data_IF_947893441800
#
_entry.id   IF_947893441800
#
_cell.length_a   1.000
_cell.length_b   1.000
_cell.length_c   1.000
_cell.angle_alpha   90.00
_cell.angle_beta   90.00
_cell.angle_gamma   90.00
#
_symmetry.space_group_name_H-M   'P 1'
#
loop_
_entity.id
_entity.type
_entity.pdbx_description
1 polymer ?
#
# COMPACT_ATOMS: atom_id res chain seq x y z
N UNK A 1 -17.98 -0.54 -0.24
CA UNK A 1 -17.00 -1.58 -0.23
C UNK A 1 -16.18 -1.25 -1.05
N UNK A 2 -14.63 -1.33 -0.61
CA UNK A 2 -13.27 -1.18 -1.67
C UNK A 2 -12.95 -2.70 -1.81
N UNK A 3 -12.56 -2.35 -3.19
CA UNK A 3 -11.67 -3.77 -3.16
C UNK A 3 -10.11 -4.12 -3.08
N UNK A 4 -9.30 -4.68 -2.59
CA UNK A 4 -8.06 -4.76 -2.18
C UNK A 4 -7.81 -5.11 -4.02
N UNK A 5 -6.60 -4.23 -4.29
CA UNK A 5 -6.09 -4.56 -5.61
C UNK A 5 -5.36 -5.41 -6.42
N UNK A 6 -5.13 -6.35 -4.92
CA UNK A 6 -4.33 -7.52 -5.03
C UNK A 6 -4.92 -8.41 -5.25
N UNK A 7 -5.77 -9.08 -4.28
CA UNK A 7 -6.36 -10.45 -3.83
C UNK A 7 -8.07 -10.07 -4.05
N UNK A 8 -8.56 -8.78 -4.77
CA UNK A 8 -9.86 -8.59 -4.93
C UNK A 8 -11.04 -8.73 -3.85
N UNK A 9 -10.75 -9.23 -2.71
CA UNK A 9 -11.69 -9.14 -1.36
C UNK A 9 -12.25 -7.62 -1.18
N UNK A 10 -13.17 -7.54 -0.63
CA UNK A 10 -14.56 -6.68 -0.47
C UNK A 10 -13.89 -6.17 1.12
N UNK A 11 -13.57 -4.95 1.64
CA UNK A 11 -13.07 -4.60 2.57
C UNK A 11 -13.84 -3.64 3.10
N UNK A 12 -14.15 -3.25 4.30
CA UNK A 12 -14.78 -1.63 5.41
C UNK A 12 -13.74 -0.72 4.77
N UNK A 13 -12.43 -1.00 4.80
CA UNK A 13 -11.11 -0.32 4.75
C UNK A 13 -9.95 -0.89 4.00
N UNK A 14 -8.86 -0.24 3.43
CA UNK A 14 -7.50 -0.38 2.93
C UNK A 14 -6.78 0.61 2.79
N UNK A 15 -5.68 0.35 3.58
CA UNK A 15 -4.62 0.71 3.01
C UNK A 15 -4.25 1.49 1.41
N UNK A 16 -3.71 2.63 1.48
CA UNK A 16 -3.29 3.28 0.48
C UNK A 16 -1.61 3.18 0.49
N UNK A 17 -1.02 2.14 -0.59
CA UNK A 17 0.48 1.93 -1.03
C UNK A 17 0.73 2.21 -2.41
N UNK A 18 2.11 2.81 -1.95
CA UNK A 18 2.66 3.19 -3.36
C UNK A 18 3.24 1.86 -3.76
N UNK A 19 2.95 1.55 -4.82
CA UNK A 19 3.53 0.17 -5.74
C UNK A 19 4.57 -0.08 -6.65
N UNK A 20 5.32 -0.80 -6.78
CA UNK A 20 6.44 -0.35 -7.57
C UNK A 20 6.35 -0.23 -9.30
N UNK A 21 5.34 -1.49 -9.37
CA UNK A 21 4.70 -1.67 -10.51
C UNK A 21 3.62 -1.01 -10.92
N UNK A 22 2.80 -0.72 -9.61
CA UNK A 22 1.27 -0.80 -10.25
C UNK A 22 1.12 0.86 -9.79
N UNK A 23 1.50 1.92 -9.24
CA UNK A 23 1.79 3.04 -9.18
C UNK A 23 1.32 2.87 -7.77
N UNK A 24 -0.22 4.38 -7.36
CA UNK A 24 -1.02 4.30 -6.35
C UNK A 24 -2.11 3.12 -6.39
N UNK A 25 -1.74 2.45 -5.29
CA UNK A 25 -3.06 1.33 -4.99
C UNK A 25 -3.15 0.76 -3.48
N UNK A 26 -4.52 -0.11 -3.58
CA UNK A 26 -5.53 -0.31 -2.31
C UNK A 26 -5.45 -1.35 -2.00
N UNK A 27 -4.81 -1.65 -0.56
CA UNK A 27 -4.31 -2.74 -0.68
C UNK A 27 -5.06 -3.43 0.87
N UNK A 28 -5.54 -4.48 1.04
CA UNK A 28 -5.98 -4.99 2.47
C UNK A 28 -4.54 -5.53 3.53
N UNK A 29 -4.71 -5.35 4.79
CA UNK A 29 -3.65 -5.55 5.71
C UNK A 29 -2.63 -6.39 5.37
N UNK A 30 -3.50 -7.66 5.20
CA UNK A 30 -2.65 -8.89 4.74
C UNK A 30 -1.52 -8.60 3.72
N UNK A 31 -2.45 -8.22 2.58
CA UNK A 31 -1.50 -8.29 1.08
C UNK A 31 -0.71 -6.80 1.70
N UNK A 32 -0.98 -5.86 2.03
CA UNK A 32 0.07 -4.75 2.54
C UNK A 32 1.90 -5.55 3.29
N UNK A 33 1.70 -6.08 4.08
CA UNK A 33 2.24 -6.83 5.02
C UNK A 33 3.02 -7.80 4.26
N UNK A 34 2.33 -8.40 3.09
CA UNK A 34 3.44 -9.09 2.01
C UNK A 34 4.14 -8.64 1.22
N UNK A 35 3.36 -7.64 0.35
CA UNK A 35 3.70 -6.27 -0.37
C UNK A 35 5.07 -5.58 0.13
N UNK A 36 4.78 -4.93 1.11
CA UNK A 36 5.82 -4.45 2.41
C UNK A 36 7.10 -5.44 2.61
N UNK A 37 7.12 -6.58 2.58
CA UNK A 37 7.90 -7.49 3.26
C UNK A 37 8.77 -8.23 1.80
N UNK A 38 7.77 -8.12 0.72
CA UNK A 38 8.71 -7.94 -0.80
C UNK A 38 9.18 -7.08 -0.98
N UNK A 39 9.55 -5.88 -0.16
CA UNK A 39 10.02 -4.57 -0.94
C UNK A 39 9.45 -4.12 -2.46
N UNK A 40 7.86 -4.83 -2.32
CA UNK A 40 7.29 -3.83 -3.63
C UNK A 40 6.75 -3.15 -3.29
N UNK A 41 6.02 -2.29 -2.23
CA UNK A 41 5.91 -1.18 -1.90
C UNK A 41 6.95 -0.27 -1.63
N UNK A 42 7.01 1.19 -2.33
CA UNK A 42 7.76 2.10 -2.36
C UNK A 42 7.28 2.55 -1.24
N UNK A 43 8.24 3.30 -0.29
CA UNK A 43 8.48 4.04 1.27
C UNK A 43 7.37 5.06 0.76
N UNK A 44 6.40 5.39 1.39
CA UNK A 44 5.65 6.70 1.51
C UNK A 44 6.45 7.77 1.71
N UNK A 45 7.09 8.78 1.10
CA UNK A 45 7.52 9.64 1.00
C UNK A 45 7.55 10.21 2.27
N UNK A 46 8.50 9.54 3.11
CA UNK A 46 8.97 10.83 3.86
C UNK A 46 10.51 11.11 4.26
N UNK A 47 10.26 11.55 3.20
CA UNK A 47 11.08 12.94 2.86
C UNK A 47 10.21 14.04 3.20
N UNK A 48 10.38 13.93 4.41
CA UNK A 48 9.33 15.39 5.23
C UNK A 48 10.98 15.65 5.14
N UNK A 49 11.50 16.83 4.86
CA UNK A 49 12.73 17.45 6.17
C UNK A 49 12.23 18.74 6.53
N UNK A 50 10.58 17.97 7.22
CA UNK A 50 9.83 18.52 7.83
C UNK A 50 10.38 18.75 9.76
N UNK A 51 11.10 18.90 10.10
CA UNK A 51 12.04 19.57 11.48
C UNK A 51 13.98 20.02 11.47
N UNK A 52 13.89 20.73 10.57
CA UNK A 52 15.24 21.78 10.65
C UNK A 52 14.79 22.23 12.38
#
# INVERSE_FOLDING_TARGET
MVKCSICGKDETSLLRANHRKLGTIKLCFGCWEVESSNKNLLPSCSRCDCCK
#
